data_IF_758560516210
#
_entry.id   IF_758560516210
#
_cell.length_a   1.000
_cell.length_b   1.000
_cell.length_c   1.000
_cell.angle_alpha   90.00
_cell.angle_beta   90.00
_cell.angle_gamma   90.00
#
_symmetry.space_group_name_H-M   'P 1'
#
loop_
_entity.id
_entity.type
_entity.pdbx_description
1 polymer ?
#
# COMPACT_ATOMS: atom_id res chain seq x y z
N UNK A 1 23.74 15.69 2.02
CA UNK A 1 22.82 16.86 1.36
C UNK A 1 21.08 16.96 0.32
N UNK A 2 20.99 15.54 -0.11
CA UNK A 2 19.55 15.34 -0.80
C UNK A 2 18.77 14.70 0.38
N UNK A 3 19.55 13.16 0.80
CA UNK A 3 18.37 12.38 1.84
C UNK A 3 18.56 13.43 3.05
N UNK A 4 19.13 13.71 3.77
CA UNK A 4 19.31 14.54 4.81
C UNK A 4 18.20 16.17 4.34
N UNK A 5 17.93 16.35 3.26
CA UNK A 5 16.74 16.96 3.33
C UNK A 5 15.26 16.01 3.58
N UNK A 6 15.65 15.14 3.23
CA UNK A 6 14.56 14.36 2.47
C UNK A 6 14.04 13.69 4.32
N UNK A 7 15.10 13.22 4.54
CA UNK A 7 15.35 13.11 6.04
C UNK A 7 14.45 14.46 7.10
N UNK A 8 14.97 15.48 6.85
CA UNK A 8 14.33 16.63 7.71
C UNK A 8 13.04 17.14 7.22
N UNK A 9 12.40 16.85 6.06
CA UNK A 9 11.63 17.57 5.44
C UNK A 9 9.78 16.07 6.13
N UNK A 10 10.64 14.96 5.80
CA UNK A 10 9.93 13.51 6.42
C UNK A 10 9.65 13.72 8.31
N UNK A 11 10.61 13.72 8.73
CA UNK A 11 10.52 14.14 10.32
C UNK A 11 10.03 15.33 10.66
N UNK A 12 9.68 16.07 10.34
CA UNK A 12 8.85 17.33 10.06
C UNK A 12 6.93 17.17 10.33
N UNK A 13 6.94 15.98 9.07
CA UNK A 13 4.99 15.83 8.84
C UNK A 13 4.98 14.00 9.48
N UNK A 14 6.01 13.65 9.30
CA UNK A 14 5.48 11.93 9.97
C UNK A 14 6.41 11.27 11.50
N UNK A 15 5.67 11.98 12.39
CA UNK A 15 6.72 12.05 13.52
C UNK A 15 6.46 10.66 14.37
N UNK A 16 5.16 9.91 14.16
CA UNK A 16 4.79 8.54 14.66
C UNK A 16 5.00 7.36 13.91
N UNK A 17 5.90 7.13 12.88
CA UNK A 17 6.30 6.10 12.36
C UNK A 17 7.67 5.76 12.45
N UNK A 18 8.62 4.97 12.94
CA UNK A 18 9.96 4.83 12.49
C UNK A 18 10.02 4.32 11.15
N UNK A 19 10.83 4.47 10.20
CA UNK A 19 11.37 3.76 8.88
C UNK A 19 11.00 2.44 9.26
N UNK A 20 11.34 1.45 10.31
CA UNK A 20 11.20 0.37 10.15
C UNK A 20 9.76 -0.23 10.19
N UNK A 21 8.70 0.52 11.10
CA UNK A 21 7.43 0.62 11.65
C UNK A 21 7.05 0.87 10.08
N UNK A 22 6.76 1.69 9.50
CA UNK A 22 6.80 2.08 8.14
C UNK A 22 6.83 0.57 6.92
N UNK A 23 7.82 0.33 6.86
CA UNK A 23 8.40 -0.80 6.68
C UNK A 23 7.47 -2.21 6.56
N UNK A 24 7.28 -2.32 7.68
CA UNK A 24 7.14 -3.59 8.38
C UNK A 24 5.03 -3.51 7.75
N UNK A 25 4.82 -2.20 8.29
CA UNK A 25 3.44 -2.08 7.19
C UNK A 25 3.27 -1.87 5.92
N UNK A 26 4.01 -1.75 5.28
CA UNK A 26 4.11 -1.73 3.98
C UNK A 26 3.75 -3.26 3.65
N UNK A 27 5.36 -4.11 4.23
CA UNK A 27 5.05 -5.40 3.70
C UNK A 27 4.08 -6.03 4.15
N UNK A 28 3.03 -5.91 5.12
CA UNK A 28 1.63 -6.11 5.11
C UNK A 28 0.60 -5.87 4.88
N UNK A 29 0.30 -4.75 4.19
CA UNK A 29 -0.70 -3.86 3.60
C UNK A 29 -1.54 -4.50 2.59
N UNK A 30 -2.78 -4.88 3.33
CA UNK A 30 -3.60 -5.52 2.93
C UNK A 30 -4.90 -4.01 2.20
N UNK A 31 -5.68 -4.40 1.24
CA UNK A 31 -6.87 -3.56 0.95
C UNK A 31 -8.09 -3.94 1.88
N UNK A 32 -8.58 -3.02 3.06
CA UNK A 32 -9.45 -3.02 3.81
C UNK A 32 -10.92 -2.78 2.99
N UNK A 33 -11.14 -2.18 2.84
CA UNK A 33 -11.68 -0.98 2.80
C UNK A 33 -12.21 -0.66 0.84
N UNK A 34 -12.39 0.47 0.61
CA UNK A 34 -11.89 0.93 -0.61
C UNK A 34 -10.56 1.20 -1.38
N UNK A 35 -10.25 0.87 -2.76
CA UNK A 35 -9.58 0.64 -3.70
C UNK A 35 -8.47 2.28 -3.38
N UNK A 36 -9.57 3.48 -2.97
CA UNK A 36 -9.12 4.86 -3.08
C UNK A 36 -8.38 4.61 -1.96
N UNK A 37 -8.85 4.05 -0.24
CA UNK A 37 -7.97 4.40 1.19
C UNK A 37 -6.65 3.63 0.82
N UNK A 38 -7.05 2.15 0.11
CA UNK A 38 -5.76 1.62 -0.04
C UNK A 38 -4.64 1.92 -0.40
N UNK A 39 -4.94 2.89 -1.51
CA UNK A 39 -4.02 3.77 -2.38
C UNK A 39 -3.46 4.70 -1.60
N UNK A 40 -3.93 5.37 -0.78
CA UNK A 40 -3.66 6.61 -0.45
C UNK A 40 -2.91 6.25 0.72
N UNK A 41 -3.67 5.12 1.60
CA UNK A 41 -2.28 4.02 2.71
C UNK A 41 -1.17 3.63 2.28
N UNK A 42 -1.12 2.96 1.20
CA UNK A 42 0.02 2.89 0.15
C UNK A 42 1.20 3.79 -0.22
N UNK A 43 0.88 4.92 -0.45
CA UNK A 43 1.57 5.86 -0.83
C UNK A 43 2.19 6.52 0.39
N UNK A 44 1.67 6.61 1.25
CA UNK A 44 1.88 7.29 2.61
C UNK A 44 2.84 7.08 3.21
N UNK A 45 3.03 5.29 3.07
CA UNK A 45 4.11 3.99 3.71
C UNK A 45 5.29 4.26 3.15
N UNK A 46 4.88 4.48 1.59
CA UNK A 46 6.17 4.31 0.92
C UNK A 46 6.96 5.59 0.90
N UNK A 47 6.06 7.11 1.31
CA UNK A 47 6.92 8.09 1.71
C UNK A 47 7.39 7.85 3.02
N UNK A 48 7.50 7.37 3.47
CA UNK A 48 8.07 7.00 4.91
C UNK A 48 9.25 6.38 5.15
N UNK A 49 9.17 5.75 3.94
CA UNK A 49 10.85 4.72 3.53
C UNK A 49 11.43 5.34 2.69
N UNK A 50 12.77 5.45 3.37
CA UNK A 50 13.65 5.98 2.41
C UNK A 50 14.14 5.64 0.94
N UNK A 51 14.06 3.97 1.20
CA UNK A 51 14.46 3.44 -0.30
C UNK A 51 13.56 1.85 -0.31
N UNK A 52 12.86 2.51 -0.88
CA UNK A 52 12.02 1.50 -1.59
C UNK A 52 11.93 0.96 -2.89
N UNK A 53 12.20 -0.72 -3.17
CA UNK A 53 12.73 -1.26 -4.00
C UNK A 53 10.86 -1.30 -5.16
N UNK A 54 11.04 -0.39 -6.31
CA UNK A 54 10.14 -0.25 -7.26
C UNK A 54 9.59 -1.45 -7.68
N UNK A 55 10.12 -2.58 -7.49
CA UNK A 55 9.66 -4.12 -8.03
C UNK A 55 8.44 -4.53 -7.26
N UNK A 56 9.61 -4.39 -5.59
CA UNK A 56 8.71 -5.06 -4.27
C UNK A 56 8.03 -4.15 -4.21
N UNK A 57 7.38 -2.71 -4.23
CA UNK A 57 6.32 -2.04 -3.82
C UNK A 57 5.18 -2.58 -4.81
N UNK A 58 5.54 -2.78 -5.76
CA UNK A 58 4.06 -3.12 -7.01
C UNK A 58 3.82 -4.67 -6.84
N UNK A 59 4.99 -5.30 -6.35
CA UNK A 59 4.41 -6.98 -5.96
C UNK A 59 3.49 -7.17 -4.81
N UNK A 60 4.39 -6.10 -3.65
CA UNK A 60 3.10 -5.76 -2.06
C UNK A 60 1.71 -4.89 -2.36
N UNK A 61 1.92 -4.02 -3.38
CA UNK A 61 0.55 -3.26 -3.92
C UNK A 61 -0.08 -4.56 -4.72
N UNK A 62 0.24 -5.02 -5.36
CA UNK A 62 -0.28 -6.55 -6.43
C UNK A 62 -1.25 -7.33 -5.19
N UNK A 63 -0.35 -7.47 -4.25
CA UNK A 63 -0.45 -8.64 -3.32
C UNK A 63 -1.48 -8.64 -2.62
N UNK A 64 -1.76 -6.75 -1.38
CA UNK A 64 -2.84 -6.77 -0.57
C UNK A 64 -3.66 -5.96 -1.30
N UNK A 65 -4.17 -6.04 -3.02
CA UNK A 65 -5.31 -5.87 -3.26
C UNK A 65 -6.40 -7.16 -3.40
N UNK A 66 -7.34 -6.95 -2.46
CA UNK A 66 -8.32 -8.00 -2.21
C UNK A 66 -8.87 -9.06 -3.96
N UNK A 67 -9.49 -9.79 -3.59
CA UNK A 67 -9.14 -10.79 -4.32
C UNK A 67 -9.51 -10.48 -5.78
N UNK A 68 -11.23 -9.55 -5.49
CA UNK A 68 -12.31 -9.37 -6.78
C UNK A 68 -11.52 -8.04 -7.73
N UNK A 69 -10.43 -7.37 -6.82
CA UNK A 69 -9.87 -6.26 -7.70
C UNK A 69 -9.20 -6.56 -8.29
N UNK A 70 -7.93 -7.89 -8.01
CA UNK A 70 -7.34 -8.07 -8.72
C UNK A 70 -7.77 -9.00 -9.41
N UNK A 71 -8.76 -9.82 -10.08
CA UNK A 71 -9.16 -10.06 -10.86
C UNK A 71 -9.72 -9.40 -12.18
N UNK A 72 -10.22 -8.27 -11.50
CA UNK A 72 -10.70 -7.18 -12.19
C UNK A 72 -9.30 -6.25 -13.51
N UNK A 73 -8.42 -6.33 -12.72
CA UNK A 73 -7.29 -5.88 -13.37
C UNK A 73 -6.40 -7.19 -13.89
N UNK A 74 -7.18 -8.56 -13.81
CA UNK A 74 -6.63 -9.34 -14.66
C UNK A 74 -5.26 -9.98 -13.79
N UNK A 75 -4.79 -9.64 -13.28
CA UNK A 75 -3.47 -10.09 -11.88
C UNK A 75 -4.08 -11.42 -11.48
N UNK A 76 -5.34 -12.31 -11.10
CA UNK A 76 -5.58 -13.66 -10.80
C UNK A 76 -5.38 -13.90 -11.70
N UNK A 77 -4.57 -15.35 -11.90
CA UNK A 77 -4.31 -16.62 -12.43
C UNK A 77 -4.71 -17.71 -12.15
N UNK A 78 -6.01 -17.71 -10.94
CA UNK A 78 -6.44 -19.01 -10.41
C UNK A 78 -7.84 -18.23 -10.27
N UNK A 79 -8.34 -19.08 -11.28
CA UNK A 79 -10.42 -18.46 -11.28
C UNK A 79 -10.87 -19.39 -10.18
N UNK A 80 -10.68 -18.46 -8.92
CA UNK A 80 -11.90 -18.89 -7.49
C UNK A 80 -12.75 -17.62 -7.70
N UNK A 81 -13.61 -17.75 -7.78
CA UNK A 81 -14.35 -16.66 -7.42
C UNK A 81 -14.97 -15.82 -7.06
N UNK A 82 -14.28 -14.58 -6.46
CA UNK A 82 -14.64 -13.59 -5.59
C UNK A 82 -15.28 -12.89 -6.19
N UNK A 83 -16.84 -12.73 -5.80
CA UNK A 83 -17.71 -11.40 -6.51
C UNK A 83 -17.12 -10.67 -5.38
N UNK A 84 -17.39 -9.13 -6.32
CA UNK A 84 -17.40 -7.99 -5.73
C UNK A 84 -18.79 -7.98 -4.43
N UNK A 85 -18.02 -7.49 -3.28
CA UNK A 85 -19.45 -7.71 -1.78
C UNK A 85 -20.06 -6.21 -2.53
N UNK A 86 -21.52 -6.45 -2.47
CA UNK A 86 -22.52 -5.34 -2.71
C UNK A 86 -22.33 -4.31 -1.55
N UNK A 87 -21.94 -2.99 -2.09
CA UNK A 87 -22.04 -1.83 -1.19
C UNK A 87 -23.25 -1.86 -0.54
N UNK A 88 -23.54 -2.07 0.80
CA UNK A 88 -24.55 -2.24 1.78
C UNK A 88 -25.01 -0.24 1.99
N UNK A 89 -25.62 0.25 1.32
CA UNK A 89 -26.23 1.08 0.99
C UNK A 89 -26.38 1.11 2.91
N UNK A 90 -25.82 1.69 4.04
CA UNK A 90 -25.87 2.35 5.05
C UNK A 90 -26.20 3.92 5.20
#
# INVERSE_FOLDING_TARGET
MWQEFQCKLKGQFYPECTEEEARAKLQGITQRDTVGEYVREFKELMLQVLEVNEREALLTFQNGLMPWVRQELGLGKDNLGSSKPEEKDV
#
